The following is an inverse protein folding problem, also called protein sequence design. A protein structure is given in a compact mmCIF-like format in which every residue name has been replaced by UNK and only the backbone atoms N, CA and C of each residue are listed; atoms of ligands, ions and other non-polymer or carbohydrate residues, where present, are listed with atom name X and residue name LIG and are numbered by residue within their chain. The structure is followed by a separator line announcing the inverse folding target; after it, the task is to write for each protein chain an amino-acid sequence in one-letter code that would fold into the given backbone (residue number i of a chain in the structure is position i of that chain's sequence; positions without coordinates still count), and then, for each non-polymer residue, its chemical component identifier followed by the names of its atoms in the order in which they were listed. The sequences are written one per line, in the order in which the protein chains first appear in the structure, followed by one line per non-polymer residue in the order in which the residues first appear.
data_IF_946230442517
#
_entry.id   IF_946230442517
#
_cell.length_a   1.000
_cell.length_b   1.000
_cell.length_c   1.000
_cell.angle_alpha   90.00
_cell.angle_beta   90.00
_cell.angle_gamma   90.00
#
_symmetry.space_group_name_H-M   'P 1'
#
loop_
_entity.id
_entity.type
_entity.pdbx_description
1 polymer ?
#
# COMPACT_ATOMS: atom_id res chain seq x y z
N UNK A 1 -16.48 -5.85 -1.02
CA UNK A 1 -15.65 -4.87 -1.08
C UNK A 1 -15.95 -3.94 -1.70
N UNK A 2 -15.23 -2.51 -1.62
CA UNK A 2 -15.16 -1.09 -2.19
C UNK A 2 -14.43 -1.14 -3.40
N UNK A 3 -14.87 -0.64 -4.39
CA UNK A 3 -14.18 -0.37 -5.73
C UNK A 3 -13.03 0.87 -5.33
N UNK A 4 -12.27 0.85 -6.14
CA UNK A 4 -11.32 2.53 -6.21
C UNK A 4 -11.75 3.55 -5.62
N UNK A 5 -12.73 3.98 -6.51
CA UNK A 5 -13.38 4.95 -6.50
C UNK A 5 -14.50 5.34 -5.36
N UNK A 6 -15.02 4.14 -4.64
CA UNK A 6 -15.81 4.42 -3.69
C UNK A 6 -14.65 4.69 -2.70
N UNK A 7 -13.46 3.47 -2.35
CA UNK A 7 -12.47 3.89 -1.80
C UNK A 7 -12.03 5.14 -0.89
N UNK A 8 -11.77 5.49 -2.46
CA UNK A 8 -11.40 7.39 -2.41
C UNK A 8 -12.59 8.19 -2.22
N UNK A 9 -13.39 7.82 -2.31
CA UNK A 9 -14.18 8.81 -0.77
C UNK A 9 -14.43 9.09 0.19
N UNK A 10 -14.36 7.68 0.88
CA UNK A 10 -14.04 7.51 2.28
C UNK A 10 -12.76 8.97 2.78
N UNK A 11 -12.64 9.05 4.16
CA UNK A 11 -12.38 10.00 5.18
C UNK A 11 -11.09 9.27 5.55
N UNK A 12 -9.45 10.02 5.52
CA UNK A 12 -8.38 9.48 5.80
C UNK A 12 -8.31 8.13 6.90
N UNK A 13 -8.73 8.52 8.01
CA UNK A 13 -9.22 7.84 8.93
C UNK A 13 -10.02 6.00 8.81
N UNK A 14 -11.01 6.00 8.00
CA UNK A 14 -11.67 5.06 7.15
C UNK A 14 -10.92 4.70 6.07
N UNK A 15 -10.83 5.01 5.39
CA UNK A 15 -8.91 4.72 4.50
C UNK A 15 -8.27 3.62 4.84
N UNK A 16 -7.73 4.29 6.13
CA UNK A 16 -6.81 3.52 6.94
C UNK A 16 -6.91 2.29 7.73
N UNK A 17 -8.25 2.37 8.50
CA UNK A 17 -8.89 1.35 8.72
C UNK A 17 -9.55 0.13 7.64
N UNK A 18 -9.54 0.81 6.51
CA UNK A 18 -10.53 -0.37 5.61
C UNK A 18 -9.09 -1.19 4.82
N UNK A 19 -8.11 -0.65 4.86
CA UNK A 19 -6.97 -0.72 4.35
C UNK A 19 -6.19 -2.28 5.06
N UNK A 20 -6.16 -1.45 6.86
CA UNK A 20 -6.09 -2.77 7.72
C UNK A 20 -6.83 -3.55 8.12
N UNK A 21 -8.35 -3.80 7.88
CA UNK A 21 -9.19 -4.97 8.09
C UNK A 21 -9.21 -5.42 6.33
N UNK A 22 -9.16 -4.85 5.14
CA UNK A 22 -9.67 -5.68 4.17
C UNK A 22 -7.73 -6.20 3.12
N UNK A 23 -7.00 -5.48 3.76
CA UNK A 23 -5.72 -5.50 2.45
C UNK A 23 -5.19 -6.90 3.08
N UNK A 24 -4.60 -7.86 2.08
CA UNK A 24 -3.49 -8.08 2.16
C UNK A 24 -2.43 -7.11 1.61
N UNK A 25 -1.43 -7.83 2.66
CA UNK A 25 -0.15 -7.49 2.17
C UNK A 25 0.61 -7.81 1.79
N UNK A 26 1.37 -7.16 0.66
CA UNK A 26 2.25 -8.10 -0.32
C UNK A 26 3.81 -7.47 0.23
N UNK A 27 4.36 -6.66 0.62
CA UNK A 27 5.44 -5.91 0.37
C UNK A 27 5.73 -4.94 0.90
N UNK A 28 7.51 -4.43 1.60
CA UNK A 28 7.55 -3.16 2.07
C UNK A 28 8.83 -3.25 1.80
N UNK A 29 8.60 -1.80 1.58
CA UNK A 29 10.24 -0.70 1.19
C UNK A 29 10.31 0.04 1.73
N UNK A 30 11.55 0.57 1.50
CA UNK A 30 11.50 2.04 2.60
C UNK A 30 12.33 3.26 1.39
N UNK A 31 11.88 4.35 2.02
CA UNK A 31 12.48 5.55 1.32
C UNK A 31 12.90 6.35 2.33
N UNK A 32 13.92 6.77 2.47
CA UNK A 32 14.28 7.75 3.78
C UNK A 32 13.76 7.44 4.99
N UNK A 33 12.94 8.41 5.52
CA UNK A 33 12.43 7.98 6.86
C UNK A 33 11.29 7.09 6.70
N UNK A 34 11.10 7.22 5.44
CA UNK A 34 8.97 6.06 5.47
C UNK A 34 9.27 4.82 5.20
N UNK A 35 8.24 3.82 6.40
CA UNK A 35 8.32 2.34 5.51
C UNK A 35 7.17 2.86 4.81
N UNK A 36 6.66 2.42 3.71
CA UNK A 36 6.08 1.91 2.66
C UNK A 36 5.50 0.22 2.58
N UNK A 37 4.23 0.46 3.14
CA UNK A 37 3.64 -0.65 3.12
C UNK A 37 2.79 -0.91 1.78
N UNK A 38 3.17 -1.98 1.25
CA UNK A 38 2.05 -2.10 -0.07
C UNK A 38 1.13 -2.95 0.21
N UNK A 39 -0.13 -3.27 -0.15
CA UNK A 39 -1.39 -4.03 0.29
C UNK A 39 -2.37 -4.15 -1.22
N UNK A 40 -2.62 -5.05 -1.28
CA UNK A 40 -3.52 -5.62 -2.25
C UNK A 40 -5.07 -5.33 -2.06
N UNK A 41 -5.60 -4.82 -1.99
CA UNK A 41 -7.52 -4.71 -2.02
C UNK A 41 -7.76 -6.02 -3.36
N UNK A 42 -9.15 -5.80 -3.73
CA UNK A 42 -9.66 -6.26 -4.42
C UNK A 42 -9.11 -5.72 -5.64
N UNK A 43 -9.42 -5.07 -6.25
CA UNK A 43 -9.67 -4.29 -8.07
C UNK A 43 -8.45 -3.31 -8.14
N UNK A 44 -7.68 -3.12 -6.57
CA UNK A 44 -6.34 -2.25 -6.99
C UNK A 44 -5.64 -2.31 -5.59
N UNK A 45 -4.57 -1.41 -5.43
CA UNK A 45 -3.59 -1.46 -4.73
C UNK A 45 -3.22 -0.33 -3.77
N UNK A 46 -2.86 -0.13 -2.75
CA UNK A 46 -2.77 0.86 -1.74
C UNK A 46 -1.59 0.48 -1.34
N UNK A 47 -0.44 1.98 -1.01
CA UNK A 47 0.53 2.21 -0.45
C UNK A 47 0.57 2.88 0.74
N UNK A 48 1.00 1.89 1.95
CA UNK A 48 0.54 3.22 3.15
C UNK A 48 1.81 3.37 3.76
N UNK A 49 1.96 5.00 3.73
CA UNK A 49 3.65 5.39 3.86
C UNK A 49 3.46 5.68 5.81
N UNK A 50 4.65 5.15 6.54
CA UNK A 50 4.50 5.21 7.96
C UNK A 50 5.99 6.00 8.09
N UNK A 51 6.30 6.98 8.77
CA UNK A 51 7.10 7.78 9.29
C UNK A 51 7.32 6.66 10.41
N UNK A 52 8.82 6.39 10.44
CA UNK A 52 9.80 5.65 11.36
C UNK A 52 10.10 5.93 12.50
N UNK A 53 9.78 7.47 12.75
CA UNK A 53 10.55 7.80 14.06
C UNK A 53 9.02 8.42 14.64
N UNK A 54 7.98 8.61 14.07
CA UNK A 54 6.55 8.68 14.54
C UNK A 54 5.75 7.44 14.99
N UNK A 55 6.15 6.47 14.27
CA UNK A 55 5.28 5.28 13.99
C UNK A 55 3.83 5.29 13.45
N UNK A 56 3.47 6.56 12.76
CA UNK A 56 2.42 7.01 12.24
C UNK A 56 2.06 6.70 10.51
N UNK A 57 0.98 6.25 10.71
CA UNK A 57 0.74 6.81 8.82
C UNK A 57 0.38 8.35 8.77
N UNK A 58 1.18 8.26 7.81
CA UNK A 58 1.21 9.91 7.16
C UNK A 58 0.66 9.99 6.03
N UNK A 59 0.44 8.79 5.18
CA UNK A 59 -0.31 8.90 3.91
C UNK A 59 -0.80 7.46 3.39
N UNK A 60 -2.01 7.93 2.13
CA UNK A 60 -2.09 6.77 1.48
C UNK A 60 -2.33 7.32 0.07
N UNK A 61 -1.66 6.45 -0.82
CA UNK A 61 -1.69 6.40 -2.23
C UNK A 61 -2.26 4.64 -2.99
N UNK A 62 -3.48 4.91 -3.79
CA UNK A 62 -4.10 4.16 -3.82
C UNK A 62 -4.03 4.14 -5.35
N UNK A 63 -4.11 2.67 -6.05
CA UNK A 63 -3.64 2.85 -7.30
C UNK A 63 -4.15 1.57 -7.88
N UNK A 64 -4.48 1.96 -9.58
CA UNK A 64 -4.91 0.91 -10.48
C UNK A 64 -3.61 0.08 -11.49
N UNK A 65 -2.98 1.05 -11.64
CA UNK A 65 -1.99 0.80 -12.47
C UNK A 65 -1.04 0.12 -12.21
N UNK A 66 -0.19 -0.60 -13.03
CA UNK A 66 0.79 -1.46 -12.32
C UNK A 66 1.99 -1.14 -12.65
N UNK A 67 2.23 0.28 -12.88
CA UNK A 67 3.19 1.29 -12.93
C UNK A 67 4.05 1.38 -11.60
N UNK A 68 3.50 1.81 -10.73
CA UNK A 68 3.80 1.70 -8.70
C UNK A 68 4.20 0.22 -8.48
N UNK A 69 4.48 -0.45 -9.00
CA UNK A 69 4.58 -2.15 -8.32
C UNK A 69 6.09 -2.50 -9.26
N UNK A 70 6.50 -1.40 -9.72
CA UNK A 70 7.94 -1.71 -10.27
C UNK A 70 8.97 -1.59 -9.14
N UNK A 71 9.15 -1.21 -8.12
CA UNK A 71 10.30 -0.45 -7.25
C UNK A 71 9.73 -1.62 -6.27
N UNK A 72 8.92 -2.59 -6.30
CA UNK A 72 8.69 -3.80 -5.71
C UNK A 72 9.48 -5.03 -6.28
N UNK A 73 9.06 -5.39 -7.28
CA UNK A 73 9.69 -6.56 -7.95
C UNK A 73 10.65 -6.51 -8.30
N UNK A 74 11.67 -5.53 -7.72
CA UNK A 74 12.98 -5.24 -7.59
C UNK A 74 13.28 -6.50 -6.15
N UNK A 75 13.02 -6.15 -5.08
CA UNK A 75 12.79 -6.83 -3.86
C UNK A 75 12.68 -8.53 -3.80
N UNK A 76 11.88 -8.77 -4.90
CA UNK A 76 11.76 -10.32 -5.02
C UNK A 76 12.78 -11.38 -6.03
N UNK A 77 13.33 -12.03 -5.74
CA UNK A 77 14.19 -13.08 -6.46
C UNK A 77 13.49 -14.52 -6.72
N UNK A 78 13.22 -14.86 -7.76
CA UNK A 78 12.96 -15.83 -8.04
C UNK A 78 14.37 -17.24 -8.13
N UNK A 79 13.57 -18.06 -7.51
CA UNK A 79 14.66 -18.99 -7.88
C UNK A 79 14.77 -19.89 -9.28
N UNK A 80 16.12 -19.71 -9.72
CA UNK A 80 16.88 -20.42 -11.17
C UNK A 80 15.55 -21.80 -11.24
N UNK A 81 15.24 -21.58 -12.34
CA UNK A 81 14.36 -22.80 -13.17
C UNK A 81 15.65 -23.97 -12.94
#
# INVERSE_FOLDING_TARGET
MLGHLQFRALSPDEQTAYVFIYGTYLAQRYELEYGINLYHLDTFFCEVWVCQVQSEVVRLRSFTSRQPLLPYAALVRLPAL
#
